data_IF_816421764290
#
_entry.id   IF_816421764290
#
_cell.length_a   1.000
_cell.length_b   1.000
_cell.length_c   1.000
_cell.angle_alpha   90.00
_cell.angle_beta   90.00
_cell.angle_gamma   90.00
#
_symmetry.space_group_name_H-M   'P 1'
#
loop_
_entity.id
_entity.type
_entity.pdbx_description
1 polymer ?
#
# COMPACT_ATOMS: atom_id res chain seq x y z
N UNK A 1 -9.21 1.58 21.24
CA UNK A 1 -7.93 0.78 21.74
C UNK A 1 -8.19 -0.77 21.85
N UNK A 2 -9.26 -1.04 22.51
CA UNK A 2 -9.30 -3.46 22.38
C UNK A 2 -8.99 -3.63 20.69
N UNK A 3 -9.32 -2.94 19.39
CA UNK A 3 -9.49 -3.77 18.14
C UNK A 3 -7.81 -2.96 18.25
N UNK A 4 -6.97 -2.36 18.23
CA UNK A 4 -5.28 -2.23 18.13
C UNK A 4 -4.82 -3.06 18.84
N UNK A 5 -4.92 -3.48 20.14
CA UNK A 5 -4.77 -4.24 21.03
C UNK A 5 -4.50 -5.97 20.31
N UNK A 6 -5.78 -6.20 19.94
CA UNK A 6 -6.20 -7.37 19.49
C UNK A 6 -5.34 -7.80 18.30
N UNK A 7 -4.98 -6.73 17.24
CA UNK A 7 -3.83 -6.47 15.54
C UNK A 7 -2.90 -6.98 16.50
N UNK A 8 -1.95 -5.97 17.45
CA UNK A 8 -0.69 -6.25 17.65
C UNK A 8 -0.30 -7.53 18.62
N UNK A 9 -1.71 -8.45 19.29
CA UNK A 9 -2.00 -9.81 19.76
C UNK A 9 -1.39 -10.91 18.75
N UNK A 10 -2.30 -10.56 17.45
CA UNK A 10 -2.60 -11.38 16.44
C UNK A 10 -1.22 -11.52 15.86
N UNK A 11 -0.17 -10.32 15.68
CA UNK A 11 0.89 -9.59 14.77
C UNK A 11 2.41 -10.69 15.80
N UNK A 12 2.45 -10.85 17.10
CA UNK A 12 2.83 -11.21 18.39
C UNK A 12 2.78 -12.48 17.69
N UNK A 13 1.88 -13.24 17.97
CA UNK A 13 1.62 -14.41 17.66
C UNK A 13 2.30 -15.46 16.22
N UNK A 14 1.68 -14.57 15.23
CA UNK A 14 2.66 -15.09 14.43
C UNK A 14 3.63 -15.09 14.05
N UNK A 15 4.97 -14.03 14.86
CA UNK A 15 5.79 -13.97 14.58
C UNK A 15 6.06 -14.85 15.69
N UNK A 16 6.05 -15.60 17.00
CA UNK A 16 6.49 -16.53 17.37
C UNK A 16 5.54 -17.57 17.12
N UNK A 17 4.92 -18.13 16.11
CA UNK A 17 4.60 -19.32 15.50
C UNK A 17 5.75 -19.30 14.42
N UNK A 18 5.93 -18.15 13.81
CA UNK A 18 7.15 -18.35 12.62
C UNK A 18 8.38 -18.79 13.16
N UNK A 19 8.64 -18.01 14.11
CA UNK A 19 10.10 -18.59 15.00
C UNK A 19 9.96 -19.82 15.09
N UNK A 20 8.87 -20.32 15.75
CA UNK A 20 9.04 -21.97 16.60
C UNK A 20 9.10 -22.90 15.02
N UNK A 21 8.43 -22.77 14.27
CA UNK A 21 8.03 -23.25 12.91
C UNK A 21 9.87 -23.35 12.00
N UNK A 22 10.32 -22.40 12.03
CA UNK A 22 11.90 -22.09 11.56
C UNK A 22 12.88 -22.55 12.31
N UNK A 23 12.38 -22.71 13.89
CA UNK A 23 13.48 -23.53 14.55
C UNK A 23 13.58 -25.38 14.56
N UNK A 24 12.06 -25.46 14.37
CA UNK A 24 11.67 -26.91 14.52
C UNK A 24 12.07 -27.48 12.82
N UNK A 25 12.43 -26.83 11.84
CA UNK A 25 12.63 -26.63 10.52
C UNK A 25 11.17 -27.34 9.69
N UNK A 26 10.44 -26.67 10.39
CA UNK A 26 8.58 -27.53 9.12
C UNK A 26 8.26 -26.07 8.77
N UNK A 27 8.71 -27.47 6.99
CA UNK A 27 8.03 -26.31 6.30
C UNK A 27 6.57 -26.74 5.70
N UNK A 28 6.00 -25.61 5.81
CA UNK A 28 4.70 -25.56 5.09
C UNK A 28 4.88 -25.53 3.80
N UNK A 29 4.49 -26.98 3.50
CA UNK A 29 4.61 -27.18 1.45
C UNK A 29 3.76 -26.46 0.93
N UNK A 30 2.49 -26.33 1.19
CA UNK A 30 1.50 -25.13 0.50
C UNK A 30 1.84 -23.89 0.98
N UNK A 31 1.65 -22.55 0.41
CA UNK A 31 1.80 -21.22 0.58
C UNK A 31 0.66 -20.94 1.07
N UNK A 32 0.00 -20.87 2.06
CA UNK A 32 -1.05 -20.71 3.12
C UNK A 32 -1.28 -19.25 2.68
N UNK A 33 0.22 -18.59 2.70
CA UNK A 33 0.02 -16.66 2.52
C UNK A 33 -0.76 -16.56 0.92
N UNK A 34 -0.61 -17.31 0.37
CA UNK A 34 -1.71 -17.45 -1.05
C UNK A 34 -2.85 -17.18 -0.35
N UNK A 35 -3.53 -18.36 -0.06
CA UNK A 35 -5.26 -18.38 -0.22
C UNK A 35 -5.23 -17.11 0.32
N UNK A 36 -4.27 -16.49 2.06
CA UNK A 36 -4.75 -15.36 2.50
C UNK A 36 -4.77 -14.23 1.99
N UNK A 37 -4.21 -14.22 1.06
CA UNK A 37 -3.87 -13.05 0.53
C UNK A 37 -5.50 -12.49 -0.61
N UNK A 38 -5.45 -13.98 -1.27
CA UNK A 38 -6.93 -13.83 -1.97
C UNK A 38 -8.17 -13.81 -1.44
N UNK A 39 -7.90 -14.05 0.20
CA UNK A 39 -9.01 -14.09 1.04
C UNK A 39 -9.37 -12.39 1.66
N UNK A 40 -8.35 -11.89 2.22
CA UNK A 40 -8.39 -10.33 1.95
C UNK A 40 -8.83 -9.58 0.64
N UNK A 41 -8.16 -10.07 -0.30
CA UNK A 41 -8.56 -8.99 -1.08
C UNK A 41 -10.31 -9.23 -1.59
N UNK A 42 -10.54 -10.74 -1.40
CA UNK A 42 -12.22 -10.82 -1.21
C UNK A 42 -12.85 -9.53 -0.47
N UNK A 43 -12.75 -9.87 1.16
CA UNK A 43 -12.84 -9.04 1.63
C UNK A 43 -12.59 -7.81 1.77
N UNK A 44 -11.57 -7.12 1.05
CA UNK A 44 -11.31 -5.64 0.93
C UNK A 44 -13.09 -5.12 -0.42
N UNK A 45 -13.08 -6.60 -1.70
CA UNK A 45 -13.73 -5.74 -2.49
C UNK A 45 -14.91 -5.93 -1.72
N UNK A 46 -15.98 -6.93 -1.06
CA UNK A 46 -16.61 -7.06 -0.40
C UNK A 46 -17.14 -5.93 0.33
N UNK A 47 -16.11 -4.91 0.84
CA UNK A 47 -16.17 -4.22 2.24
C UNK A 47 -16.30 -2.68 1.35
N UNK A 48 -15.66 -2.59 0.06
CA UNK A 48 -15.82 -1.59 -0.60
C UNK A 48 -16.78 -1.69 -1.90
N UNK A 49 -17.01 -3.17 -2.08
CA UNK A 49 -18.19 -2.93 -2.39
C UNK A 49 -20.13 -2.97 -1.73
N UNK A 50 -20.11 -3.44 -0.80
CA UNK A 50 -20.56 -3.47 -0.07
C UNK A 50 -21.13 -1.57 0.82
N UNK A 51 -20.52 -0.73 0.38
CA UNK A 51 -20.21 0.81 0.80
C UNK A 51 -21.44 1.63 0.43
N UNK A 52 -22.67 1.48 0.81
CA UNK A 52 -23.52 2.79 0.10
C UNK A 52 -22.72 4.28 -0.18
N UNK A 53 -22.10 4.47 1.24
CA UNK A 53 -21.50 5.61 1.05
C UNK A 53 -20.72 5.83 -0.38
N UNK A 54 -19.72 4.72 -0.57
CA UNK A 54 -18.55 4.58 -1.93
C UNK A 54 -19.46 4.69 -3.11
N UNK A 55 -20.45 4.18 -3.12
CA UNK A 55 -21.38 3.90 -3.97
C UNK A 55 -21.92 4.81 -4.74
N UNK A 56 -22.39 5.63 -3.92
CA UNK A 56 -23.17 7.07 -4.35
C UNK A 56 -21.73 8.24 -4.84
N UNK A 57 -20.96 7.96 -4.28
CA UNK A 57 -19.53 8.32 -4.11
C UNK A 57 -19.37 9.09 -5.69
N UNK A 58 -19.36 7.16 -6.10
CA UNK A 58 -19.20 6.84 -7.63
C UNK A 58 -20.03 7.06 -8.91
N UNK A 59 -21.09 7.35 -8.28
CA UNK A 59 -22.55 7.90 -9.32
C UNK A 59 -22.11 8.82 -9.25
N UNK A 60 -21.61 10.06 -8.29
CA UNK A 60 -21.83 11.71 -8.10
C UNK A 60 -20.29 12.13 -8.86
N UNK A 61 -19.22 11.26 -9.32
CA UNK A 61 -17.89 11.67 -9.45
C UNK A 61 -17.62 12.37 -10.84
N UNK A 62 -17.36 13.25 -10.98
CA UNK A 62 -16.62 14.55 -12.02
C UNK A 62 -15.63 13.83 -12.70
N UNK A 63 -15.50 13.66 -14.15
CA UNK A 63 -14.45 13.20 -14.87
C UNK A 63 -13.10 13.78 -14.33
N UNK A 64 -12.91 15.49 -13.77
CA UNK A 64 -12.34 15.77 -13.27
C UNK A 64 -11.58 15.07 -11.91
N UNK A 65 -12.15 14.64 -11.57
CA UNK A 65 -11.66 14.11 -10.21
C UNK A 65 -11.07 13.19 -9.91
N UNK A 66 -11.03 12.26 -11.42
CA UNK A 66 -10.00 11.10 -12.05
C UNK A 66 -9.25 11.34 -11.83
N UNK A 67 -8.28 12.44 -12.41
CA UNK A 67 -7.49 13.20 -12.75
C UNK A 67 -6.44 13.31 -11.51
N UNK A 68 -6.83 12.82 -10.42
CA UNK A 68 -5.79 12.70 -9.23
C UNK A 68 -4.92 11.49 -9.19
N UNK A 69 -6.02 10.60 -8.94
CA UNK A 69 -5.48 9.18 -9.10
C UNK A 69 -4.31 9.13 -10.39
N UNK A 70 -4.99 9.41 -11.38
CA UNK A 70 -4.44 9.18 -12.92
C UNK A 70 -2.91 9.58 -12.83
N UNK A 71 -2.89 11.08 -12.16
CA UNK A 71 -2.01 11.71 -12.67
C UNK A 71 -0.67 11.40 -11.28
N UNK A 72 -1.12 10.56 -10.11
CA UNK A 72 -0.74 9.94 -9.14
C UNK A 72 0.40 8.87 -9.68
N UNK A 73 -0.52 8.19 -10.24
CA UNK A 73 0.15 6.85 -11.40
C UNK A 73 1.06 7.31 -12.09
N UNK A 74 0.73 8.37 -13.08
CA UNK A 74 1.64 8.56 -14.03
C UNK A 74 2.87 9.46 -13.17
N UNK A 75 3.18 10.27 -12.05
CA UNK A 75 4.04 10.78 -12.02
C UNK A 75 4.70 10.08 -11.03
N UNK A 76 4.08 8.75 -10.29
CA UNK A 76 4.41 7.47 -9.21
C UNK A 76 5.59 7.05 -10.11
N UNK A 77 5.38 6.20 -11.45
CA UNK A 77 5.92 5.31 -12.61
C UNK A 77 7.01 6.47 -13.07
N UNK A 78 7.20 7.73 -13.61
CA UNK A 78 7.77 8.18 -14.12
C UNK A 78 8.64 8.68 -13.82
N UNK A 79 8.56 9.33 -11.76
CA UNK A 79 9.86 9.50 -11.35
C UNK A 79 10.55 8.38 -10.71
N UNK A 80 9.80 7.18 -10.47
CA UNK A 80 10.23 5.52 -10.49
C UNK A 80 11.19 4.92 -10.86
N UNK A 81 11.18 5.67 -12.48
CA UNK A 81 11.78 5.15 -13.64
C UNK A 81 12.80 5.77 -14.07
N UNK A 82 13.02 7.45 -13.39
CA UNK A 82 14.25 8.13 -13.12
C UNK A 82 14.83 7.69 -11.78
N UNK A 83 14.48 7.40 -10.87
CA UNK A 83 14.93 6.79 -9.51
C UNK A 83 15.56 5.26 -10.16
N UNK A 84 14.80 4.44 -11.07
CA UNK A 84 15.52 3.50 -11.70
C UNK A 84 17.04 3.46 -11.91
N UNK A 85 16.92 4.67 -12.72
CA UNK A 85 18.87 4.75 -13.68
C UNK A 85 20.10 5.01 -12.19
N UNK A 86 19.03 5.49 -10.75
CA UNK A 86 20.60 5.69 -10.05
C UNK A 86 20.64 3.97 -8.75
N UNK A 87 20.12 2.84 -9.58
CA UNK A 87 19.88 1.83 -8.97
C UNK A 87 20.32 1.30 -9.75
N UNK A 88 21.74 0.43 -9.64
CA UNK A 88 22.14 -0.72 -10.69
C UNK A 88 22.00 -1.33 -10.38
N UNK A 89 21.19 -2.27 -9.12
CA UNK A 89 21.21 -3.22 -8.82
C UNK A 89 19.62 -4.12 -9.05
N UNK A 90 18.75 -3.20 -9.21
CA UNK A 90 17.49 -3.77 -9.73
C UNK A 90 17.02 -3.38 -11.04
N UNK A 91 16.19 -4.15 -11.81
CA UNK A 91 15.92 -3.58 -13.44
C UNK A 91 15.21 -2.54 -13.13
N UNK A 92 14.62 -1.63 -14.23
CA UNK A 92 13.56 -1.19 -14.27
C UNK A 92 12.40 -1.31 -13.56
N UNK A 93 12.19 -2.61 -14.10
CA UNK A 93 10.91 -3.31 -14.01
C UNK A 93 10.33 -3.51 -12.65
N UNK A 94 11.57 -3.94 -12.10
CA UNK A 94 11.69 -3.90 -10.57
C UNK A 94 11.17 -2.94 -9.64
N UNK A 95 12.10 -2.04 -9.87
CA UNK A 95 11.67 -0.64 -9.52
C UNK A 95 10.31 -0.03 -9.53
N UNK A 96 9.61 0.49 -10.82
CA UNK A 96 8.38 -0.01 -11.16
C UNK A 96 7.45 -1.16 -10.24
N UNK A 97 7.57 -2.24 -10.50
CA UNK A 97 6.79 -3.04 -9.47
C UNK A 97 6.67 -2.36 -7.50
N UNK A 98 7.50 -1.78 -7.72
CA UNK A 98 8.05 -1.60 -5.58
C UNK A 98 7.30 -0.13 -6.04
N UNK A 99 7.32 0.52 -7.26
CA UNK A 99 6.69 2.01 -6.66
C UNK A 99 4.73 1.67 -7.10
N UNK A 100 4.63 0.56 -7.99
CA UNK A 100 3.27 0.56 -8.03
C UNK A 100 2.63 -0.30 -6.73
N UNK A 101 3.06 -0.62 -5.98
CA UNK A 101 2.48 -1.04 -4.48
C UNK A 101 1.75 0.48 -3.98
N UNK A 102 1.50 1.57 -4.03
CA UNK A 102 0.76 3.00 -3.79
C UNK A 102 0.82 3.07 -2.48
N UNK A 103 2.01 2.76 -1.35
CA UNK A 103 1.57 2.35 -0.01
C UNK A 103 0.46 1.85 0.41
N UNK A 104 0.09 0.37 -0.33
CA UNK A 104 -0.28 -0.53 0.21
C UNK A 104 0.92 -1.76 0.33
N UNK A 105 1.48 -1.12 1.08
CA UNK A 105 2.67 -2.37 1.75
C UNK A 105 2.58 -4.28 1.54
N UNK A 106 1.17 -4.14 2.08
CA UNK A 106 1.28 -5.91 3.09
C UNK A 106 0.92 -6.75 1.21
N UNK A 107 0.07 -6.15 0.61
CA UNK A 107 -0.30 -6.64 -0.98
C UNK A 107 0.86 -6.96 -1.57
N UNK A 108 1.50 -5.42 -1.85
CA UNK A 108 2.77 -5.39 -3.04
C UNK A 108 3.37 -6.13 -1.98
N UNK A 109 4.26 -6.25 -1.56
CA UNK A 109 5.27 -7.39 -0.64
C UNK A 109 5.23 -8.51 -1.03
N UNK A 110 3.83 -9.15 -0.67
CA UNK A 110 3.66 -10.64 -1.39
C UNK A 110 3.50 -10.95 -2.88
N UNK A 111 2.71 -9.84 -3.18
CA UNK A 111 2.61 -10.33 -4.45
C UNK A 111 3.97 -9.75 -5.17
N UNK A 112 4.92 -9.63 -4.83
CA UNK A 112 6.17 -9.33 -5.92
C UNK A 112 6.94 -10.24 -5.51
N UNK A 113 7.23 -10.91 -4.51
CA UNK A 113 7.91 -12.20 -3.93
C UNK A 113 7.35 -13.41 -4.67
N UNK A 114 6.17 -13.47 -4.55
CA UNK A 114 5.40 -14.72 -5.31
C UNK A 114 5.74 -14.18 -7.00
N UNK A 115 5.18 -13.15 -7.31
CA UNK A 115 5.67 -13.39 -8.91
C UNK A 115 7.16 -13.39 -9.67
N UNK A 116 7.61 -12.47 -8.73
CA UNK A 116 9.41 -12.02 -8.85
C UNK A 116 10.34 -14.05 -8.42
N UNK A 117 9.22 -14.55 -7.76
CA UNK A 117 10.21 -16.07 -7.22
C UNK A 117 10.75 -17.04 -8.68
N UNK A 118 9.76 -16.74 -9.23
CA UNK A 118 10.16 -18.26 -10.88
C UNK A 118 11.60 -17.08 -12.14
N UNK A 119 10.98 -15.72 -11.75
CA UNK A 119 12.41 -15.25 -12.51
C UNK A 119 13.63 -15.01 -12.02
N UNK A 120 13.65 -13.83 -10.62
CA UNK A 120 14.69 -14.23 -9.57
C UNK A 120 15.58 -14.96 -8.79
N UNK A 121 14.27 -15.94 -8.27
CA UNK A 121 14.80 -17.06 -7.48
C UNK A 121 13.87 -16.72 -5.98
N UNK A 122 13.97 -17.48 -5.20
CA UNK A 122 13.27 -17.22 -3.69
C UNK A 122 13.63 -15.90 -3.15
N UNK A 123 15.22 -16.26 -2.95
CA UNK A 123 16.16 -15.13 -1.95
C UNK A 123 15.96 -13.48 -2.80
N UNK A 124 15.98 -13.49 -4.05
CA UNK A 124 16.00 -12.02 -4.37
C UNK A 124 14.27 -11.60 -4.33
N UNK A 125 13.75 -12.10 -4.84
CA UNK A 125 12.60 -12.00 -4.81
C UNK A 125 11.71 -11.41 -3.29
N UNK A 126 12.25 -12.91 -2.07
CA UNK A 126 11.85 -12.01 -0.94
C UNK A 126 12.73 -10.94 -0.48
N UNK A 127 13.92 -10.49 -1.16
CA UNK A 127 14.49 -9.27 -0.86
C UNK A 127 13.47 -8.16 -1.52
N UNK A 128 13.47 -8.13 -2.88
CA UNK A 128 12.76 -7.10 -3.39
C UNK A 128 11.26 -7.03 -2.83
N UNK A 129 10.50 -8.09 -2.35
CA UNK A 129 9.75 -7.80 -1.89
C UNK A 129 9.61 -7.14 -0.84
N UNK A 130 10.91 -7.26 0.55
CA UNK A 130 11.29 -6.31 1.56
C UNK A 130 10.97 -5.45 1.29
N UNK A 131 11.80 -4.72 0.29
CA UNK A 131 12.52 -3.21 -0.04
C UNK A 131 10.54 -2.76 -0.45
N UNK A 132 9.49 -3.26 -1.25
CA UNK A 132 8.32 -2.80 -1.45
C UNK A 132 7.94 -2.61 -0.14
N UNK A 133 7.74 -3.52 1.12
CA UNK A 133 7.36 -3.59 2.02
C UNK A 133 7.88 -2.24 2.71
N UNK A 134 8.91 -2.07 2.69
CA UNK A 134 9.71 -1.07 3.79
C UNK A 134 9.58 0.20 2.80
N UNK A 135 9.47 0.51 1.60
CA UNK A 135 9.21 1.52 0.63
C UNK A 135 8.16 2.27 0.57
N UNK A 136 7.10 1.35 0.44
CA UNK A 136 5.11 1.91 0.99
C UNK A 136 4.99 2.20 2.01
N UNK A 137 5.65 1.52 3.38
CA UNK A 137 5.39 1.67 4.57
C UNK A 137 6.52 3.73 4.57
N UNK A 138 7.56 3.77 4.41
CA UNK A 138 7.86 5.01 4.37
C UNK A 138 7.08 5.90 3.90
N UNK A 139 6.14 5.70 2.44
CA UNK A 139 5.76 6.77 1.65
C UNK A 139 4.19 6.76 3.04
N UNK A 140 4.08 5.68 3.46
CA UNK A 140 2.70 5.88 4.11
C UNK A 140 3.13 6.83 5.81
N UNK A 141 3.81 6.36 5.66
CA UNK A 141 4.52 7.24 7.21
C UNK A 141 4.99 9.01 6.65
N UNK A 142 5.48 9.81 5.36
CA UNK A 142 5.51 10.55 5.00
C UNK A 142 4.05 11.37 4.66
N UNK A 143 3.06 10.47 3.98
CA UNK A 143 1.58 10.86 4.30
C UNK A 143 1.61 11.34 5.86
N UNK A 144 1.58 10.65 6.12
CA UNK A 144 0.70 10.98 7.87
C UNK A 144 1.45 11.64 8.38
N UNK A 145 3.15 12.05 9.15
CA UNK A 145 3.58 12.81 9.67
C UNK A 145 3.78 14.20 8.80
N UNK A 146 3.95 14.00 7.21
CA UNK A 146 4.43 15.21 6.80
C UNK A 146 2.97 16.15 5.93
N UNK A 147 1.87 15.47 6.48
CA UNK A 147 0.91 15.99 5.97
C UNK A 147 0.58 17.37 5.90
N UNK A 148 0.68 18.37 7.42
CA UNK A 148 1.30 19.80 7.58
C UNK A 148 1.59 20.37 6.75
N UNK A 149 3.01 20.10 6.13
CA UNK A 149 4.30 20.57 5.42
C UNK A 149 3.26 20.48 3.88
N UNK A 150 2.94 19.18 3.56
CA UNK A 150 2.79 18.62 2.10
C UNK A 150 1.85 19.59 2.02
N UNK A 151 0.27 19.95 2.87
CA UNK A 151 -0.71 21.05 2.43
C UNK A 151 -0.30 22.50 2.22
N UNK A 152 0.74 22.64 3.24
CA UNK A 152 1.71 23.99 3.43
C UNK A 152 2.22 24.39 1.90
N UNK A 153 2.74 23.59 1.34
CA UNK A 153 4.05 24.01 0.36
C UNK A 153 3.31 23.57 -1.39
N UNK A 154 2.34 22.54 -1.11
CA UNK A 154 1.82 21.95 -2.46
C UNK A 154 0.50 22.02 -2.63
N UNK A 155 -0.58 22.48 -1.36
CA UNK A 155 -1.56 22.46 -1.50
C UNK A 155 -2.42 21.08 -1.11
N UNK A 156 -3.73 21.36 -0.50
CA UNK A 156 -4.57 19.95 0.10
C UNK A 156 -5.15 18.99 -0.67
N UNK A 157 -4.04 19.02 -1.76
CA UNK A 157 -4.22 17.16 -2.80
C UNK A 157 -2.56 16.88 -2.56
N UNK A 158 -2.22 17.13 -2.30
CA UNK A 158 -0.58 17.01 -1.70
C UNK A 158 -0.53 15.73 -1.03
N UNK A 159 -1.23 15.54 0.68
CA UNK A 159 -1.54 14.58 1.25
C UNK A 159 -1.96 13.39 0.70
N UNK A 160 -2.65 13.70 -0.14
CA UNK A 160 -3.72 12.25 -0.82
C UNK A 160 -2.44 11.96 -1.90
N UNK A 161 -2.06 12.59 -2.76
CA UNK A 161 -1.18 12.32 -3.64
C UNK A 161 -0.29 11.43 -2.80
N UNK A 162 0.87 11.64 -1.83
CA UNK A 162 1.58 11.17 -0.94
C UNK A 162 1.17 9.89 -0.48
N UNK A 163 -0.03 9.83 -0.09
CA UNK A 163 -0.94 8.96 1.05
C UNK A 163 -1.11 7.56 -0.47
N UNK A 164 -1.38 7.76 -1.22
CA UNK A 164 -2.00 6.87 -2.37
C UNK A 164 -2.86 5.89 -1.76
N UNK A 165 -2.79 4.60 -2.01
CA UNK A 165 -3.90 4.09 -1.62
C UNK A 165 -4.68 3.65 -0.28
N UNK A 166 -3.35 4.34 0.93
CA UNK A 166 -4.09 3.91 2.36
C UNK A 166 -4.63 5.30 2.65
N UNK A 167 -5.34 6.51 1.56
CA UNK A 167 -6.01 7.81 1.92
C UNK A 167 -7.35 7.54 1.84
N UNK A 168 -7.93 5.90 1.64
CA UNK A 168 -9.25 5.83 1.70
C UNK A 168 -9.46 5.36 3.17
N UNK A 169 -7.98 4.88 3.76
CA UNK A 169 -8.50 4.41 5.29
C UNK A 169 -7.76 5.04 6.88
N UNK A 170 -6.11 4.34 6.63
CA UNK A 170 -5.51 4.40 7.23
C UNK A 170 -5.01 6.00 7.81
N UNK A 171 -4.26 6.50 6.28
CA UNK A 171 -3.97 8.31 6.07
C UNK A 171 -5.31 9.25 6.18
N UNK A 172 -7.02 8.77 6.17
CA UNK A 172 -7.79 9.44 6.05
C UNK A 172 -8.38 10.67 7.18
N UNK A 173 -8.14 9.95 8.55
CA UNK A 173 -7.89 11.03 9.32
C UNK A 173 -7.36 11.84 9.50
N UNK A 174 -5.96 11.95 8.85
CA UNK A 174 -4.97 12.62 9.11
C UNK A 174 -5.30 14.07 7.97
N UNK A 175 -5.79 13.18 6.53
CA UNK A 175 -5.85 13.73 5.60
C UNK A 175 -7.33 14.83 5.78
N UNK A 176 -8.26 14.32 6.47
CA UNK A 176 -9.94 15.48 7.24
C UNK A 176 -9.48 16.50 7.64
N UNK A 177 -8.23 16.19 8.46
CA UNK A 177 -8.01 17.00 9.52
C UNK A 177 -6.31 18.49 8.76
N UNK A 178 -6.02 17.92 7.67
CA UNK A 178 -5.34 18.87 7.37
C UNK A 178 -5.50 19.58 5.79
N UNK A 179 -5.89 18.71 5.18
CA UNK A 179 -7.03 19.13 3.92
C UNK A 179 -8.17 19.54 3.44
N UNK A 180 -9.28 19.45 4.97
CA UNK A 180 -10.24 19.50 5.01
C UNK A 180 -11.01 18.42 4.67
N UNK A 181 -12.52 18.47 5.14
CA UNK A 181 -13.31 17.50 5.04
C UNK A 181 -14.03 17.81 3.42
N UNK A 182 -14.21 18.99 2.95
CA UNK A 182 -14.29 18.95 1.21
C UNK A 182 -13.28 17.82 0.21
N UNK A 183 -12.16 17.67 1.06
CA UNK A 183 -10.98 16.61 -0.02
C UNK A 183 -11.48 15.14 0.71
N UNK A 184 -11.99 14.78 1.97
CA UNK A 184 -12.23 13.49 1.78
C UNK A 184 -12.87 12.43 0.68
N UNK A 185 -13.84 13.35 -0.01
CA UNK A 185 -14.43 12.55 -1.18
C UNK A 185 -12.90 12.25 -2.38
N UNK A 186 -12.34 13.37 -2.04
CA UNK A 186 -11.15 12.98 -3.39
C UNK A 186 -10.15 11.95 -2.69
N UNK A 187 -9.93 11.85 -1.23
CA UNK A 187 -9.07 11.00 -0.87
C UNK A 187 -9.27 9.33 -1.05
N UNK A 188 -10.62 9.36 -0.87
CA UNK A 188 -11.34 8.04 -0.35
C UNK A 188 -11.58 7.49 -2.38
N UNK A 189 -11.67 8.59 -3.02
CA UNK A 189 -11.80 7.82 -4.74
C UNK A 189 -10.47 7.62 -5.16
N UNK A 190 -9.39 7.93 -4.17
CA UNK A 190 -8.17 8.36 -5.26
C UNK A 190 -7.62 6.81 -4.37
#
# INVERSE_FOLDING_TARGET
>A
MRGSLIVVAFFVAGCLTGWILDTYDIRIEDDPTRYILYFLMLQVGLGVGSDKHIMQILKTVRLQLLLVPVATIIGTLLFSTLAAFCISQWSIYDCLAVASGFAYYSLSSVMITDLKSVSLGAQSAAELGTIALITNIIREMMALLGAPLWVRFFGPLAPICAGGATTMDTTLPVITRYSGKDFVFIAVLH
#
